data_IF_749208490684
#
_entry.id   IF_749208490684
#
_cell.length_a   1.000
_cell.length_b   1.000
_cell.length_c   1.000
_cell.angle_alpha   90.00
_cell.angle_beta   90.00
_cell.angle_gamma   90.00
#
_symmetry.space_group_name_H-M   'P 1'
#
loop_
_entity.id
_entity.type
_entity.pdbx_description
1 polymer ?
#
# COMPACT_ATOMS: atom_id res chain seq x y z
N UNK A 1 -15.79 -1.45 0.94
CA UNK A 1 -14.92 -2.37 1.33
C UNK A 1 -15.75 -3.69 0.00
N UNK A 2 -17.41 -4.02 0.20
CA UNK A 2 -17.92 -4.91 -0.89
C UNK A 2 -18.35 -3.74 -2.13
N UNK A 3 -18.24 -2.39 -2.47
CA UNK A 3 -18.41 -1.62 -3.57
C UNK A 3 -16.82 -1.97 -4.23
N UNK A 4 -15.63 -2.68 -3.63
CA UNK A 4 -14.31 -2.37 -3.97
C UNK A 4 -14.06 -4.18 -4.22
N UNK A 5 -14.81 -5.03 -4.01
CA UNK A 5 -14.29 -6.16 -3.73
C UNK A 5 -15.77 -6.42 -5.52
N UNK A 6 -16.61 -6.11 -5.55
CA UNK A 6 -17.03 -6.15 -6.77
C UNK A 6 -17.10 -4.74 -8.20
N UNK A 7 -16.22 -4.14 -7.96
CA UNK A 7 -15.39 -3.07 -9.01
C UNK A 7 -15.03 -4.30 -10.40
N UNK A 8 -15.45 -4.71 -11.18
CA UNK A 8 -15.62 -5.46 -11.90
C UNK A 8 -14.23 -4.71 -12.77
N UNK A 9 -13.66 -3.36 -12.67
CA UNK A 9 -12.68 -3.35 -13.39
C UNK A 9 -10.99 -3.51 -12.62
N UNK A 10 -11.52 -3.95 -11.66
CA UNK A 10 -10.43 -4.81 -10.40
C UNK A 10 -10.19 -5.97 -10.89
N UNK A 11 -11.32 -6.70 -11.45
CA UNK A 11 -11.39 -8.21 -11.46
C UNK A 11 -10.84 -9.21 -10.92
N UNK A 12 -11.17 -8.89 -9.34
CA UNK A 12 -11.03 -9.85 -8.12
C UNK A 12 -11.63 -10.64 -8.16
N UNK A 13 -12.05 -11.42 -8.60
CA UNK A 13 -12.70 -12.64 -8.40
C UNK A 13 -11.86 -13.79 -8.39
N UNK A 14 -11.73 -14.85 -7.98
CA UNK A 14 -11.02 -16.32 -8.00
C UNK A 14 -9.70 -15.60 -7.33
N UNK A 15 -8.76 -14.64 -7.38
CA UNK A 15 -8.03 -13.47 -6.94
C UNK A 15 -7.76 -13.69 -5.47
N UNK A 16 -6.22 -13.70 -4.93
CA UNK A 16 -6.38 -13.62 -3.00
C UNK A 16 -6.36 -12.53 -2.72
N UNK A 17 -7.14 -11.22 -3.23
CA UNK A 17 -7.82 -10.19 -2.98
C UNK A 17 -9.13 -10.84 -2.61
N UNK A 18 -9.64 -11.52 -3.20
CA UNK A 18 -10.92 -12.04 -2.91
C UNK A 18 -11.43 -12.48 -1.58
N UNK A 19 -10.64 -12.97 -0.56
CA UNK A 19 -10.52 -13.35 0.37
C UNK A 19 -10.41 -12.81 2.00
N UNK A 20 -9.96 -11.63 1.18
CA UNK A 20 -9.84 -9.97 2.11
C UNK A 20 -10.94 -9.92 2.95
N UNK A 21 -11.98 -9.93 2.57
CA UNK A 21 -13.32 -9.47 3.42
C UNK A 21 -13.64 -10.21 4.62
N UNK A 22 -13.41 -12.15 4.30
CA UNK A 22 -13.59 -13.07 4.96
C UNK A 22 -12.29 -13.12 5.95
N UNK A 23 -11.49 -12.47 5.50
CA UNK A 23 -9.77 -12.77 6.67
C UNK A 23 -9.70 -11.35 7.33
N UNK A 24 -10.77 -10.71 7.43
CA UNK A 24 -10.82 -9.02 8.45
C UNK A 24 -10.90 -9.50 9.89
N UNK A 25 -11.84 -10.73 9.92
CA UNK A 25 -11.98 -10.84 11.44
C UNK A 25 -10.79 -11.63 11.87
N UNK A 26 -10.43 -12.34 11.36
CA UNK A 26 -8.68 -12.93 11.58
C UNK A 26 -8.06 -11.91 11.77
N UNK A 27 -7.40 -10.77 10.67
CA UNK A 27 -6.90 -9.46 11.25
C UNK A 27 -7.16 -8.68 12.33
N UNK A 28 -8.37 -8.91 12.44
CA UNK A 28 -8.91 -7.70 14.02
C UNK A 28 -8.25 -8.60 14.72
N UNK A 29 -8.65 -9.74 15.20
CA UNK A 29 -7.96 -10.88 16.26
C UNK A 29 -6.09 -10.80 16.21
N UNK A 30 -5.52 -10.43 15.45
CA UNK A 30 -4.20 -10.46 15.38
C UNK A 30 -3.68 -8.69 15.77
N UNK A 31 -4.24 -8.09 16.05
CA UNK A 31 -4.55 -6.35 16.66
C UNK A 31 -4.50 -6.97 17.75
N UNK A 32 -5.03 -7.70 18.80
CA UNK A 32 -5.32 -7.56 20.31
C UNK A 32 -4.13 -7.76 20.40
N UNK A 33 -3.66 -7.01 22.02
CA UNK A 33 -2.86 -7.36 22.81
C UNK A 33 -2.78 -8.47 23.62
N UNK A 34 -2.65 -9.66 23.82
CA UNK A 34 -2.84 -10.30 24.30
C UNK A 34 -1.41 -11.02 24.85
N UNK A 35 -1.53 -11.66 25.78
CA UNK A 35 -0.05 -12.13 26.87
C UNK A 35 -0.08 -13.60 26.43
N UNK A 36 1.40 -13.58 25.47
CA UNK A 36 1.90 -15.22 24.73
C UNK A 36 1.94 -16.20 26.35
N UNK A 37 2.38 -15.94 27.43
CA UNK A 37 2.16 -16.67 28.54
C UNK A 37 0.39 -17.13 29.04
N UNK A 38 -0.25 -16.77 28.52
CA UNK A 38 -1.61 -16.46 28.67
C UNK A 38 -2.56 -17.73 27.36
N UNK A 39 -2.10 -17.59 25.98
CA UNK A 39 -2.42 -17.76 25.12
C UNK A 39 -1.05 -18.35 23.80
N UNK A 40 -0.58 -19.37 24.08
CA UNK A 40 0.62 -20.05 23.92
C UNK A 40 0.27 -20.03 22.02
N UNK A 41 1.19 -19.83 21.11
CA UNK A 41 1.12 -19.36 19.92
C UNK A 41 0.43 -18.41 18.96
N UNK A 42 0.04 -17.22 19.60
CA UNK A 42 -0.74 -16.18 19.86
C UNK A 42 0.19 -15.47 18.92
N UNK A 43 1.60 -15.30 18.55
CA UNK A 43 2.24 -14.76 18.20
C UNK A 43 2.53 -15.37 16.85
N UNK A 44 2.79 -16.44 16.50
CA UNK A 44 2.30 -17.24 15.03
C UNK A 44 1.49 -16.91 14.63
N UNK A 45 0.26 -16.86 15.09
CA UNK A 45 -0.99 -16.81 14.51
C UNK A 45 -1.14 -15.30 13.83
N UNK A 46 -0.26 -14.42 14.74
CA UNK A 46 -0.46 -12.68 14.65
C UNK A 46 0.52 -13.19 13.19
N UNK A 47 1.76 -13.33 13.14
CA UNK A 47 2.40 -13.28 11.82
C UNK A 47 2.07 -13.68 11.10
N UNK A 48 1.13 -15.11 10.90
CA UNK A 48 0.72 -15.44 9.97
C UNK A 48 0.02 -15.07 9.34
N UNK A 49 -1.45 -14.17 10.33
CA UNK A 49 -2.54 -13.47 9.35
C UNK A 49 -1.63 -12.11 8.94
N UNK A 50 -0.44 -11.24 9.52
CA UNK A 50 -0.36 -10.56 8.96
C UNK A 50 0.63 -10.68 7.73
N UNK A 51 1.10 -12.07 7.49
CA UNK A 51 2.00 -12.30 6.39
C UNK A 51 0.39 -12.48 5.16
N UNK A 52 -0.30 -13.06 5.28
CA UNK A 52 -1.06 -13.63 4.18
C UNK A 52 -2.24 -11.94 4.04
N UNK A 53 -2.76 -11.32 4.73
CA UNK A 53 -3.18 -9.88 4.47
C UNK A 53 -2.39 -9.00 3.80
N UNK A 54 -0.95 -8.74 4.20
CA UNK A 54 -0.03 -8.53 3.46
C UNK A 54 0.16 -8.39 1.84
N UNK A 55 -0.23 -9.74 1.38
CA UNK A 55 -0.20 -10.55 0.24
C UNK A 55 -1.82 -10.50 -0.55
N UNK A 56 -2.49 -9.88 0.12
CA UNK A 56 -3.81 -9.41 -0.05
C UNK A 56 -4.20 -8.21 -0.52
N UNK A 57 -3.51 -7.76 0.07
CA UNK A 57 -3.50 -6.12 0.27
C UNK A 57 -2.50 -5.37 -0.82
N UNK A 58 -1.67 -6.14 -1.01
CA UNK A 58 -0.57 -6.22 -1.98
C UNK A 58 -0.89 -6.13 -3.50
N UNK A 59 -1.76 -7.28 -3.69
CA UNK A 59 -2.29 -7.41 -4.86
C UNK A 59 -3.51 -6.89 -5.13
N UNK A 60 -4.39 -6.31 -4.42
CA UNK A 60 -5.26 -5.27 -4.69
C UNK A 60 -4.91 -4.12 -4.81
N UNK A 61 -3.69 -3.55 -4.34
CA UNK A 61 -3.28 -2.58 -4.65
C UNK A 61 -2.16 -2.05 -5.82
N UNK A 62 -1.82 -3.56 -6.21
CA UNK A 62 -1.36 -3.51 -7.91
C UNK A 62 -2.42 -3.53 -8.75
N UNK A 63 -3.56 -4.43 -8.43
CA UNK A 63 -4.66 -4.27 -9.38
C UNK A 63 -5.32 -2.85 -9.70
N UNK A 64 -5.72 -2.24 -8.43
CA UNK A 64 -6.10 -0.69 -8.27
C UNK A 64 -5.37 -0.07 -9.05
N UNK A 65 -3.77 -0.07 -9.01
CA UNK A 65 -2.78 0.91 -9.76
C UNK A 65 -3.32 -0.07 -11.10
N UNK A 66 -3.03 -0.66 -11.99
CA UNK A 66 -3.35 -1.29 -13.04
C UNK A 66 -4.41 -0.63 -13.70
N UNK A 67 -5.45 -0.63 -13.19
CA UNK A 67 -6.78 -0.33 -13.42
C UNK A 67 -6.87 0.95 -13.42
N UNK A 68 -6.20 1.95 -12.73
CA UNK A 68 -5.88 3.04 -12.86
C UNK A 68 -7.11 4.04 -11.91
N UNK A 69 -7.31 2.61 -10.57
CA UNK A 69 -8.34 3.30 -9.51
C UNK A 69 -7.87 3.89 -8.60
N UNK A 70 -7.89 5.39 -7.90
CA UNK A 70 -7.11 5.68 -6.87
C UNK A 70 -7.94 5.04 -5.78
N UNK A 71 -7.05 4.96 -5.04
CA UNK A 71 -7.77 4.31 -3.19
C UNK A 71 -7.27 5.86 -2.32
N UNK A 72 -8.42 5.44 -2.32
CA UNK A 72 -9.08 6.60 -0.93
C UNK A 72 -8.28 6.56 0.18
N UNK A 73 -7.67 5.42 0.76
CA UNK A 73 -6.64 4.83 1.88
C UNK A 73 -5.81 4.34 1.85
N UNK A 74 -4.93 3.95 2.20
CA UNK A 74 -3.65 3.46 2.92
C UNK A 74 -4.17 2.22 3.01
N UNK A 75 -4.24 1.16 2.23
CA UNK A 75 -4.57 -0.49 2.78
C UNK A 75 -3.51 -1.10 3.25
N UNK A 76 -2.02 -1.03 3.63
CA UNK A 76 -1.25 -1.15 4.21
C UNK A 76 -1.59 -1.24 5.67
N UNK A 77 -2.03 0.31 5.91
CA UNK A 77 -2.44 0.36 7.62
C UNK A 77 -3.63 -0.62 8.36
N UNK A 78 -4.04 -0.94 7.76
CA UNK A 78 -4.97 -2.03 8.13
C UNK A 78 -4.38 -3.31 8.47
N UNK A 79 -2.87 -3.55 8.19
CA UNK A 79 -2.02 -4.72 8.34
C UNK A 79 -1.23 -4.20 9.45
N UNK A 80 -0.60 -2.96 9.36
CA UNK A 80 0.91 -2.92 10.17
C UNK A 80 0.36 -1.78 11.30
N UNK A 81 -0.86 -0.95 11.40
CA UNK A 81 -0.93 0.31 12.52
C UNK A 81 -2.11 -0.82 13.47
N UNK A 82 -2.32 0.04 15.15
CA UNK A 82 -2.44 -0.40 16.22
C UNK A 82 -4.21 -0.57 15.78
N UNK A 83 -4.73 -1.00 16.71
CA UNK A 83 -6.31 -0.73 16.59
C UNK A 83 -7.02 0.72 16.71
N UNK A 84 -6.23 1.48 17.53
CA UNK A 84 -6.56 2.58 18.07
C UNK A 84 -5.91 3.77 16.80
N UNK A 85 -5.22 3.41 16.01
CA UNK A 85 -5.03 4.43 15.40
C UNK A 85 -5.52 4.16 14.20
N UNK A 86 -6.06 2.79 13.58
CA UNK A 86 -6.86 2.27 12.25
C UNK A 86 -8.59 2.99 13.32
N UNK A 87 -8.85 2.86 14.32
CA UNK A 87 -9.86 3.83 14.93
C UNK A 87 -9.93 4.94 15.04
N UNK A 88 -9.21 5.84 15.18
CA UNK A 88 -9.15 7.34 14.83
C UNK A 88 -8.80 7.61 13.45
N UNK A 89 -8.21 7.29 12.73
CA UNK A 89 -8.32 7.19 11.46
C UNK A 89 -10.45 6.88 10.60
N UNK A 90 -11.03 6.06 10.95
CA UNK A 90 -11.69 6.06 10.82
C UNK A 90 -12.58 6.93 11.00
N UNK A 91 -12.59 7.23 12.26
CA UNK A 91 -13.67 8.07 13.45
C UNK A 91 -13.44 9.44 12.46
N UNK A 92 -12.08 10.26 12.13
CA UNK A 92 -11.83 11.40 11.32
C UNK A 92 -12.70 10.86 9.97
N UNK A 93 -12.26 9.98 9.15
CA UNK A 93 -13.18 9.57 8.19
C UNK A 93 -14.37 9.68 8.22
N UNK A 94 -15.41 8.90 9.46
CA UNK A 94 -16.98 9.08 9.76
C UNK A 94 -17.33 10.66 9.62
N UNK A 95 -16.69 11.68 10.55
CA UNK A 95 -16.92 12.61 10.75
C UNK A 95 -16.50 13.93 9.86
N UNK A 96 -16.41 13.12 8.56
CA UNK A 96 -15.75 14.16 7.23
C UNK A 96 -14.61 14.95 7.48
N UNK A 97 -13.55 15.01 8.33
CA UNK A 97 -12.62 15.34 8.36
C UNK A 97 -11.44 15.26 6.94
N UNK A 98 -11.33 14.08 6.99
CA UNK A 98 -10.73 13.56 5.40
C UNK A 98 -11.47 13.32 4.02
N UNK A 99 -12.71 13.64 3.78
CA UNK A 99 -13.17 14.00 2.76
C UNK A 99 -13.13 14.37 1.38
N UNK A 100 -11.84 15.27 1.68
CA UNK A 100 -11.42 15.87 0.27
C UNK A 100 -9.48 15.87 0.37
N UNK A 101 -9.25 14.69 1.57
CA UNK A 101 -7.92 14.33 1.30
C UNK A 101 -7.82 12.90 0.54
N UNK A 102 -7.62 13.41 -0.68
CA UNK A 102 -6.56 12.85 -2.05
C UNK A 102 -5.56 12.55 -0.56
N UNK A 103 -5.65 11.14 -0.44
CA UNK A 103 -4.10 11.03 0.18
C UNK A 103 -2.87 10.99 -0.89
N UNK A 104 -2.29 11.65 -0.14
CA UNK A 104 -1.13 12.46 -1.13
C UNK A 104 -0.39 11.32 -1.42
N UNK A 105 -0.07 10.27 -2.80
CA UNK A 105 -0.70 9.68 -3.52
C UNK A 105 -0.42 8.35 -2.97
N UNK A 106 -0.75 7.30 -2.52
CA UNK A 106 -0.29 5.72 -2.00
C UNK A 106 0.79 5.63 -3.15
N UNK A 107 1.41 5.58 -3.74
CA UNK A 107 1.63 5.65 -4.94
C UNK A 107 2.97 6.43 -4.74
N UNK A 108 3.20 7.35 -4.31
CA UNK A 108 4.50 8.80 -4.38
C UNK A 108 5.40 8.12 -3.53
N UNK A 109 5.64 7.49 -2.42
CA UNK A 109 6.96 7.23 -1.42
C UNK A 109 7.21 6.35 -2.16
N UNK A 110 6.97 5.15 -2.87
CA UNK A 110 7.66 4.22 -3.79
C UNK A 110 7.83 4.82 -4.69
N UNK A 111 7.20 6.23 -5.44
CA UNK A 111 7.70 6.82 -6.79
C UNK A 111 8.72 7.58 -6.11
N UNK A 112 8.65 8.28 -5.04
CA UNK A 112 10.13 9.32 -4.60
C UNK A 112 10.77 8.27 -4.16
N UNK A 113 10.60 6.94 -3.95
CA UNK A 113 12.38 6.16 -3.25
C UNK A 113 12.69 5.45 -4.62
N UNK A 114 12.08 5.46 -5.77
CA UNK A 114 12.62 4.66 -6.85
C UNK A 114 13.41 6.14 -7.60
N UNK A 115 12.71 7.40 -8.09
CA UNK A 115 13.25 8.30 -8.22
C UNK A 115 14.51 8.60 -7.39
N UNK A 116 14.35 8.39 -6.11
CA UNK A 116 15.61 8.79 -5.07
C UNK A 116 16.96 8.09 -5.67
N UNK A 117 16.64 6.97 -5.78
CA UNK A 117 17.69 5.31 -6.27
C UNK A 117 17.66 5.64 -7.85
N UNK A 118 17.06 6.24 -8.55
CA UNK A 118 17.79 6.74 -9.78
C UNK A 118 18.12 7.80 -10.08
N UNK A 119 17.98 8.72 -9.44
CA UNK A 119 18.75 9.68 -9.01
C UNK A 119 20.32 9.57 -8.22
N UNK A 120 20.92 8.84 -7.58
CA UNK A 120 22.02 8.22 -6.90
C UNK A 120 22.47 7.06 -7.55
N UNK A 121 22.69 6.35 -8.31
CA UNK A 121 22.82 5.45 -9.28
C UNK A 121 22.94 6.42 -11.18
N UNK A 122 22.26 6.39 -11.25
CA UNK A 122 22.19 6.85 -12.66
C UNK A 122 23.28 8.05 -13.71
N UNK A 123 23.97 8.80 -12.12
CA UNK A 123 25.09 9.45 -12.59
C UNK A 123 26.40 8.54 -12.18
N UNK A 124 26.31 7.53 -11.42
CA UNK A 124 27.47 6.76 -11.20
C UNK A 124 27.46 5.75 -12.39
N UNK A 125 25.92 5.46 -13.33
CA UNK A 125 26.42 4.60 -14.36
C UNK A 125 27.12 5.75 -15.64
N UNK A 126 26.63 6.64 -15.99
CA UNK A 126 27.00 7.83 -16.47
C UNK A 126 28.81 8.14 -16.64
N UNK A 127 29.21 8.08 -15.71
CA UNK A 127 30.49 8.67 -15.30
C UNK A 127 31.35 7.35 -15.46
N UNK A 128 30.74 5.95 -15.27
CA UNK A 128 31.72 4.56 -15.38
C UNK A 128 31.63 4.49 -17.20
N UNK A 129 30.68 5.02 -17.51
CA UNK A 129 30.42 5.04 -19.20
C UNK A 129 31.20 5.87 -19.91
N UNK A 130 31.57 6.77 -19.17
CA UNK A 130 32.66 8.09 -19.71
C UNK A 130 31.80 8.96 -20.66
N UNK A 131 30.45 8.55 -20.58
CA UNK A 131 29.24 9.43 -21.26
C UNK A 131 28.87 11.02 -20.53
N UNK A 132 30.00 11.94 -19.56
CA UNK A 132 29.55 13.00 -18.85
C UNK A 132 29.34 14.03 -19.51
N UNK A 133 29.83 13.93 -20.99
CA UNK A 133 30.04 15.47 -21.63
C UNK A 133 28.95 15.08 -22.72
N UNK A 134 28.40 14.02 -23.25
CA UNK A 134 27.20 13.45 -24.07
C UNK A 134 26.05 13.73 -23.73
N UNK A 135 25.95 13.40 -22.30
CA UNK A 135 24.74 13.13 -21.86
C UNK A 135 23.71 14.53 -21.65
N UNK A 136 23.15 15.32 -22.56
CA UNK A 136 21.68 16.20 -22.27
C UNK A 136 20.33 15.59 -21.61
N UNK A 137 19.98 15.90 -21.04
CA UNK A 137 18.47 15.60 -20.03
C UNK A 137 17.46 16.50 -21.45
N UNK A 138 16.86 15.56 -22.04
CA UNK A 138 15.41 16.23 -23.18
C UNK A 138 14.68 16.35 -22.47
N UNK A 139 14.04 17.50 -22.29
CA UNK A 139 12.98 18.04 -21.08
C UNK A 139 11.62 18.25 -22.03
N UNK A 140 11.83 18.17 -23.27
CA UNK A 140 10.90 18.64 -24.70
C UNK A 140 9.52 17.74 -23.89
N UNK A 141 9.40 16.52 -23.67
CA UNK A 141 8.82 15.75 -23.28
C UNK A 141 8.31 15.96 -21.79
N UNK A 142 9.30 16.76 -20.88
CA UNK A 142 8.98 16.68 -19.61
C UNK A 142 7.43 17.58 -19.03
N UNK A 143 6.23 17.43 -19.29
CA UNK A 143 5.28 18.23 -19.10
C UNK A 143 5.06 17.97 -17.22
N UNK A 144 5.57 18.91 -16.77
CA UNK A 144 5.04 19.92 -15.33
C UNK A 144 3.44 19.96 -15.49
N UNK A 145 2.70 19.22 -14.87
CA UNK A 145 0.78 19.23 -14.99
C UNK A 145 0.80 20.74 -14.23
#
# INVERSE_FOLDING_TARGET
MSDLVYDEKLDLIDTPAWELDSELLSLAASKLDLDESKIPGFSRFKNKVKSEATKMVTYLKERAFRAGIPLRVELMDLVFDSHDELGRTAEAHSLGFDQNRLHPDIYMNELLTGMRVIHQVLPALIKKLGIEDEFELDTSELRLG
#
